data_IF_470795115538
#
_entry.id   IF_470795115538
#
_cell.length_a   1.000
_cell.length_b   1.000
_cell.length_c   1.000
_cell.angle_alpha   90.00
_cell.angle_beta   90.00
_cell.angle_gamma   90.00
#
_symmetry.space_group_name_H-M   'P 1'
#
loop_
_entity.id
_entity.type
_entity.pdbx_description
1 polymer ?
#
# COMPACT_ATOMS: atom_id res chain seq x y z
N UNK A 1 -25.19 -23.47 -24.76
CA UNK A 1 -24.97 -22.71 -22.86
C UNK A 1 -26.11 -21.53 -22.83
N UNK A 2 -26.74 -21.47 -22.02
CA UNK A 2 -27.82 -20.41 -22.10
C UNK A 2 -27.00 -18.87 -21.49
N UNK A 3 -27.90 -17.90 -21.62
CA UNK A 3 -26.93 -16.67 -21.32
C UNK A 3 -26.73 -16.67 -20.01
N UNK A 4 -27.30 -17.07 -19.16
CA UNK A 4 -27.19 -16.62 -17.65
C UNK A 4 -26.11 -18.08 -17.05
N UNK A 5 -26.72 -18.87 -18.18
CA UNK A 5 -25.23 -20.18 -17.47
C UNK A 5 -23.85 -19.32 -17.55
N UNK A 6 -23.81 -18.72 -18.82
CA UNK A 6 -22.40 -18.44 -19.48
C UNK A 6 -22.05 -17.11 -17.97
N UNK A 7 -22.73 -16.23 -18.01
CA UNK A 7 -22.40 -15.26 -16.90
C UNK A 7 -22.08 -16.01 -15.38
N UNK A 8 -22.72 -16.81 -14.88
CA UNK A 8 -22.09 -17.57 -13.73
C UNK A 8 -21.84 -18.37 -13.81
N UNK A 9 -20.86 -18.55 -15.14
CA UNK A 9 -19.62 -19.33 -14.95
C UNK A 9 -18.70 -18.23 -15.08
N UNK A 10 -18.25 -17.51 -16.00
CA UNK A 10 -17.49 -16.56 -15.54
C UNK A 10 -17.27 -15.85 -15.03
N UNK A 11 -18.35 -16.05 -13.47
CA UNK A 11 -18.34 -15.33 -12.23
C UNK A 11 -17.41 -15.90 -11.47
N UNK A 12 -17.81 -16.93 -11.32
CA UNK A 12 -17.00 -18.20 -10.96
C UNK A 12 -16.04 -18.43 -11.33
N UNK A 13 -15.43 -18.38 -12.14
CA UNK A 13 -13.77 -17.92 -12.99
C UNK A 13 -13.49 -16.73 -12.80
N UNK A 14 -13.63 -15.74 -12.52
CA UNK A 14 -12.98 -14.60 -11.70
C UNK A 14 -12.80 -15.42 -10.23
N UNK A 15 -13.64 -15.68 -9.63
CA UNK A 15 -13.91 -15.71 -7.80
C UNK A 15 -12.61 -17.23 -8.00
N UNK A 16 -12.33 -17.52 -8.98
CA UNK A 16 -11.01 -18.54 -8.92
C UNK A 16 -11.94 -20.31 -8.58
N UNK A 17 -13.05 -20.33 -8.60
CA UNK A 17 -14.02 -21.81 -8.40
C UNK A 17 -14.62 -22.66 -9.13
N UNK A 18 -13.71 -22.13 -10.54
CA UNK A 18 -13.77 -23.06 -11.22
C UNK A 18 -13.16 -24.60 -11.62
N UNK A 19 -14.14 -25.40 -12.09
CA UNK A 19 -13.32 -26.68 -11.93
C UNK A 19 -12.46 -26.96 -13.80
N UNK A 20 -11.45 -27.47 -14.19
CA UNK A 20 -10.69 -27.58 -15.19
C UNK A 20 -12.09 -28.29 -16.41
N UNK A 21 -12.90 -29.00 -16.46
CA UNK A 21 -13.77 -29.17 -17.14
C UNK A 21 -14.61 -27.84 -17.42
N UNK A 22 -15.06 -27.22 -16.65
CA UNK A 22 -15.92 -25.90 -16.71
C UNK A 22 -15.14 -25.41 -17.74
N UNK A 23 -13.83 -24.85 -17.08
CA UNK A 23 -13.03 -24.22 -18.08
C UNK A 23 -13.18 -24.27 -19.36
N UNK A 24 -13.01 -26.04 -19.92
CA UNK A 24 -12.51 -26.26 -20.96
C UNK A 24 -14.42 -25.77 -21.85
N UNK A 25 -15.12 -25.88 -21.01
CA UNK A 25 -16.11 -25.68 -21.88
C UNK A 25 -16.64 -24.49 -22.11
N UNK A 26 -16.65 -23.54 -20.93
CA UNK A 26 -16.33 -22.10 -21.38
C UNK A 26 -15.61 -21.65 -22.59
N UNK A 27 -13.89 -21.94 -22.57
CA UNK A 27 -13.53 -22.16 -23.74
C UNK A 27 -13.93 -22.23 -24.74
N UNK A 28 -14.89 -23.66 -25.21
CA UNK A 28 -15.33 -24.12 -26.47
C UNK A 28 -16.44 -23.05 -26.73
N UNK A 29 -17.10 -22.77 -25.74
CA UNK A 29 -18.64 -21.98 -26.26
C UNK A 29 -18.26 -20.50 -26.73
N UNK A 30 -16.82 -19.62 -26.11
CA UNK A 30 -16.71 -18.72 -26.07
C UNK A 30 -15.72 -18.69 -28.01
N UNK A 31 -15.06 -19.75 -28.19
CA UNK A 31 -14.68 -19.83 -29.20
C UNK A 31 -15.67 -19.86 -30.89
N UNK A 32 -16.81 -20.82 -29.99
CA UNK A 32 -18.20 -21.11 -30.84
C UNK A 32 -18.79 -20.00 -31.49
N UNK A 33 -19.17 -18.83 -30.39
CA UNK A 33 -20.22 -18.56 -30.37
C UNK A 33 -19.85 -16.70 -30.74
N UNK A 34 -20.69 -16.24 -31.79
CA UNK A 34 -20.44 -15.18 -32.51
C UNK A 34 -20.81 -14.22 -31.62
N UNK A 35 -21.22 -14.32 -30.82
CA UNK A 35 -21.43 -12.74 -29.43
C UNK A 35 -19.57 -12.85 -28.00
N UNK A 36 -19.19 -14.34 -28.82
CA UNK A 36 -17.65 -14.27 -28.37
C UNK A 36 -16.72 -12.72 -28.07
N UNK A 37 -16.58 -11.75 -29.44
CA UNK A 37 -16.01 -10.45 -29.33
C UNK A 37 -16.47 -10.16 -28.28
N UNK A 38 -17.79 -10.00 -27.73
CA UNK A 38 -17.95 -9.03 -26.24
C UNK A 38 -16.81 -9.66 -24.97
N UNK A 39 -16.86 -11.25 -25.24
CA UNK A 39 -15.69 -11.59 -24.11
C UNK A 39 -14.69 -11.73 -24.45
N UNK A 40 -13.84 -10.83 -25.45
CA UNK A 40 -12.56 -11.21 -26.11
C UNK A 40 -11.25 -11.27 -25.12
N UNK A 41 -11.89 -10.70 -23.69
CA UNK A 41 -10.53 -10.37 -22.58
C UNK A 41 -10.87 -11.64 -21.48
N UNK A 42 -11.99 -12.64 -21.43
CA UNK A 42 -11.80 -13.36 -21.17
C UNK A 42 -11.35 -14.97 -21.86
N UNK A 43 -12.07 -14.61 -22.88
CA UNK A 43 -10.88 -15.53 -23.76
C UNK A 43 -9.90 -15.60 -24.23
N UNK A 44 -8.90 -14.53 -24.25
CA UNK A 44 -7.76 -14.29 -24.20
C UNK A 44 -7.10 -15.01 -22.65
N UNK A 45 -7.46 -14.52 -21.38
CA UNK A 45 -7.19 -14.96 -20.21
C UNK A 45 -7.29 -16.46 -19.89
N UNK A 46 -8.19 -16.83 -20.38
CA UNK A 46 -8.53 -18.60 -19.96
C UNK A 46 -7.43 -18.99 -21.18
N UNK A 47 -7.27 -18.49 -22.28
CA UNK A 47 -5.98 -19.37 -23.49
C UNK A 47 -4.84 -19.40 -22.49
N UNK A 48 -4.54 -18.11 -22.10
CA UNK A 48 -3.31 -18.40 -21.22
C UNK A 48 -2.89 -19.15 -20.28
N UNK A 49 -4.03 -18.98 -19.25
CA UNK A 49 -4.22 -20.03 -18.43
C UNK A 49 -3.72 -21.18 -18.54
N UNK A 50 -4.63 -21.54 -19.24
CA UNK A 50 -4.75 -23.15 -19.97
C UNK A 50 -3.05 -23.53 -20.60
N UNK A 51 -2.75 -22.58 -21.50
CA UNK A 51 -1.10 -22.75 -21.77
C UNK A 51 -0.21 -22.89 -20.39
N UNK A 52 -0.37 -21.63 -19.64
CA UNK A 52 0.42 -21.75 -18.15
C UNK A 52 0.63 -23.29 -17.31
N UNK A 53 -0.81 -23.96 -17.44
CA UNK A 53 -1.71 -25.44 -16.80
C UNK A 53 -0.94 -26.45 -17.69
N UNK A 54 0.30 -26.50 -18.37
CA UNK A 54 0.45 -27.34 -19.48
C UNK A 54 1.60 -27.99 -17.76
N UNK A 55 1.32 -29.51 -18.02
CA UNK A 55 2.47 -29.71 -16.76
C UNK A 55 3.79 -29.67 -17.28
N UNK A 56 4.51 -28.64 -16.51
CA UNK A 56 5.73 -28.34 -16.68
C UNK A 56 6.42 -29.68 -15.53
N UNK A 57 7.12 -30.61 -16.89
CA UNK A 57 7.63 -31.58 -15.77
C UNK A 57 9.33 -31.15 -15.47
N UNK A 58 9.03 -30.45 -14.02
CA UNK A 58 10.40 -30.17 -13.17
C UNK A 58 11.36 -31.07 -13.38
N UNK A 59 12.23 -30.37 -13.80
CA UNK A 59 13.49 -31.22 -13.21
C UNK A 59 13.90 -31.87 -11.61
N UNK A 60 14.02 -33.15 -11.57
CA UNK A 60 13.83 -33.43 -10.37
C UNK A 60 14.79 -32.85 -9.19
N UNK A 61 15.62 -32.38 -9.54
CA UNK A 61 16.39 -31.05 -8.43
C UNK A 61 15.83 -29.68 -8.61
N UNK A 62 14.77 -29.21 -9.24
CA UNK A 62 13.94 -28.20 -9.29
C UNK A 62 13.52 -27.48 -8.01
N UNK A 63 13.34 -28.58 -7.17
CA UNK A 63 12.53 -28.09 -5.72
C UNK A 63 13.90 -27.80 -4.91
N UNK A 64 15.18 -28.77 -5.08
CA UNK A 64 16.30 -28.38 -4.52
C UNK A 64 16.95 -27.15 -4.58
N UNK A 65 17.21 -26.71 -6.11
CA UNK A 65 17.23 -25.78 -6.60
C UNK A 65 16.56 -23.91 -5.80
N UNK A 66 15.66 -24.11 -5.62
CA UNK A 66 14.53 -23.53 -4.80
C UNK A 66 15.15 -23.26 -3.64
N UNK A 67 15.17 -24.18 -2.86
CA UNK A 67 15.13 -24.26 -1.62
C UNK A 67 16.58 -23.60 -1.11
N UNK A 68 17.67 -23.97 -2.30
CA UNK A 68 18.65 -23.70 -2.12
C UNK A 68 18.90 -21.98 -2.44
N UNK A 69 18.23 -21.42 -3.36
CA UNK A 69 18.05 -20.33 -3.47
C UNK A 69 17.66 -19.67 -2.60
N UNK A 70 16.42 -20.15 -1.81
CA UNK A 70 16.10 -19.68 -0.51
C UNK A 70 17.03 -19.33 0.68
N UNK A 71 17.54 -20.49 0.55
CA UNK A 71 18.83 -21.01 1.71
C UNK A 71 20.03 -20.05 1.77
N UNK A 72 20.31 -19.05 0.28
CA UNK A 72 21.34 -18.13 0.16
C UNK A 72 20.37 -16.55 1.01
N UNK A 73 21.71 -16.68 1.61
CA UNK A 73 22.11 -15.35 3.12
C UNK A 73 20.86 -14.62 2.66
N UNK A 74 19.92 -14.74 4.24
CA UNK A 74 19.66 -13.93 5.02
C UNK A 74 20.76 -13.30 5.77
N UNK A 75 21.35 -12.30 5.69
CA UNK A 75 22.39 -12.61 6.82
C UNK A 75 21.83 -12.13 8.31
N UNK A 76 22.54 -12.97 9.21
CA UNK A 76 21.88 -12.96 10.49
C UNK A 76 22.18 -11.73 11.45
N UNK A 77 22.93 -10.70 10.54
CA UNK A 77 22.58 -8.91 10.82
C UNK A 77 21.43 -8.58 11.88
N UNK A 78 20.32 -9.17 12.39
CA UNK A 78 19.18 -8.49 12.96
C UNK A 78 19.01 -9.70 14.05
N UNK A 79 19.46 -10.72 14.70
CA UNK A 79 18.95 -11.47 15.85
C UNK A 79 18.04 -10.53 16.77
N UNK A 80 18.81 -9.55 16.83
CA UNK A 80 18.42 -8.30 18.23
C UNK A 80 16.94 -7.57 17.54
N UNK A 81 17.16 -6.93 16.75
CA UNK A 81 15.76 -6.58 15.85
C UNK A 81 14.55 -7.01 15.76
N UNK A 82 14.75 -8.52 15.67
CA UNK A 82 13.50 -9.24 15.28
C UNK A 82 13.26 -9.64 16.83
N UNK A 83 13.56 -9.91 17.66
CA UNK A 83 13.42 -9.84 19.48
C UNK A 83 12.88 -8.90 20.09
N UNK A 84 13.33 -7.46 19.47
CA UNK A 84 12.52 -6.13 20.05
C UNK A 84 11.42 -5.91 19.27
N UNK A 85 10.82 -6.13 18.02
CA UNK A 85 9.62 -6.14 17.82
C UNK A 85 8.65 -7.27 18.35
N UNK A 86 9.07 -8.32 18.66
CA UNK A 86 8.66 -9.45 19.49
C UNK A 86 8.09 -8.54 20.51
N UNK A 87 8.70 -8.32 21.23
CA UNK A 87 8.37 -7.69 22.57
C UNK A 87 7.95 -6.44 22.42
N UNK A 88 8.16 -5.89 21.89
CA UNK A 88 6.87 -4.45 21.36
C UNK A 88 5.47 -4.60 21.67
N UNK A 89 5.06 -5.74 20.38
CA UNK A 89 3.86 -6.61 19.76
C UNK A 89 3.42 -6.58 21.76
N UNK A 90 4.05 -7.81 22.00
CA UNK A 90 3.03 -8.45 23.34
C UNK A 90 3.74 -7.31 24.49
N UNK A 91 3.95 -5.91 24.86
CA UNK A 91 3.86 -5.09 25.66
C UNK A 91 2.74 -4.17 24.96
N UNK A 92 2.27 -3.88 23.70
CA UNK A 92 1.30 -3.59 23.35
C UNK A 92 -0.28 -4.16 23.87
N UNK A 93 -0.02 -5.84 23.58
CA UNK A 93 -1.46 -6.83 24.31
C UNK A 93 -1.46 -6.79 25.20
N UNK A 94 -0.10 -6.73 26.22
CA UNK A 94 -0.41 -6.84 27.55
C UNK A 94 -1.05 -5.11 28.31
N UNK A 95 -0.60 -4.51 27.64
CA UNK A 95 -1.60 -3.02 28.03
C UNK A 95 -2.91 -2.96 27.63
N UNK A 96 -3.08 -3.27 26.01
CA UNK A 96 -4.51 -3.44 25.85
C UNK A 96 -5.49 -4.39 27.01
N UNK A 97 -4.73 -5.61 27.51
CA UNK A 97 -5.16 -6.41 28.47
C UNK A 97 -5.54 -5.79 29.66
N UNK A 98 -4.15 -4.91 30.00
CA UNK A 98 -4.24 -4.51 31.51
C UNK A 98 -5.45 -3.58 31.53
N UNK A 99 -5.54 -2.31 30.10
CA UNK A 99 -6.81 -1.71 30.14
C UNK A 99 -7.74 -2.44 30.19
N UNK A 100 -8.24 -3.82 29.67
CA UNK A 100 -9.23 -3.92 29.63
C UNK A 100 -9.91 -4.72 31.00
N UNK A 101 -9.09 -5.52 31.17
CA UNK A 101 -9.42 -6.14 32.83
C UNK A 101 -8.92 -4.89 33.57
N UNK A 102 -8.83 -4.01 33.60
CA UNK A 102 -8.65 -3.23 35.15
C UNK A 102 -10.09 -2.17 34.57
N UNK A 103 -10.55 -1.73 32.66
CA UNK A 103 -11.92 -1.04 33.09
C UNK A 103 -13.26 -2.09 32.71
N UNK A 104 -12.57 -3.27 33.17
CA UNK A 104 -13.89 -4.18 34.11
C UNK A 104 -14.05 -4.26 35.61
N UNK A 105 -12.94 -4.38 35.52
CA UNK A 105 -12.46 -4.89 37.66
C UNK A 105 -12.95 -3.22 38.41
N UNK A 106 -12.81 -2.09 37.54
CA UNK A 106 -12.62 -0.39 38.51
C UNK A 106 -13.73 0.48 37.37
N UNK A 107 -14.60 -0.36 37.20
CA UNK A 107 -15.77 0.06 36.63
C UNK A 107 -16.13 0.41 38.35
N UNK A 108 -16.82 2.00 38.49
CA UNK A 108 -17.85 2.10 39.62
C UNK A 108 -18.79 1.54 39.36
N UNK A 109 -19.53 0.47 40.08
CA UNK A 109 -20.94 0.42 39.71
C UNK A 109 -21.82 1.67 39.56
N UNK A 110 -21.86 2.59 38.72
CA UNK A 110 -22.34 3.42 38.28
C UNK A 110 -23.80 3.30 38.59
N UNK A 111 -24.68 3.85 40.19
CA UNK A 111 -25.86 3.77 39.97
C UNK A 111 -25.99 5.03 39.01
N UNK A 112 -26.61 4.28 38.20
CA UNK A 112 -28.00 5.55 37.30
C UNK A 112 -28.82 5.92 38.05
N UNK A 113 -29.50 6.96 39.17
CA UNK A 113 -30.07 7.57 39.46
C UNK A 113 -29.84 8.85 39.61
N UNK A 114 -31.14 9.39 39.77
CA UNK A 114 -31.71 11.15 39.89
C UNK A 114 -30.95 11.74 41.31
N UNK A 115 -29.68 12.34 40.90
CA UNK A 115 -29.24 13.37 42.27
C UNK A 115 -29.94 13.96 42.97
N UNK A 116 -30.41 13.50 44.25
CA UNK A 116 -31.57 14.89 44.53
C UNK A 116 -31.46 16.20 44.66
N UNK A 117 -30.10 16.20 44.76
CA UNK A 117 -29.36 17.91 44.69
C UNK A 117 -29.22 18.20 43.90
N UNK A 118 -30.01 19.43 43.27
CA UNK A 118 -29.61 20.59 42.46
C UNK A 118 -28.43 20.88 42.09
N UNK A 119 -27.64 21.13 43.51
CA UNK A 119 -26.16 21.95 43.53
C UNK A 119 -25.12 20.82 43.14
N UNK A 120 -25.59 19.53 43.52
CA UNK A 120 -24.68 18.49 43.34
C UNK A 120 -24.62 18.03 42.21
N UNK A 121 -25.75 17.81 41.54
CA UNK A 121 -25.24 17.34 39.95
C UNK A 121 -25.11 18.27 39.20
N UNK A 122 -25.65 19.85 39.22
CA UNK A 122 -24.78 21.03 38.68
C UNK A 122 -23.86 20.79 38.88
N UNK A 123 -22.25 20.37 39.60
CA UNK A 123 -21.24 20.20 39.96
C UNK A 123 -20.72 18.78 39.16
N UNK A 124 -21.43 17.84 39.34
CA UNK A 124 -20.86 16.80 38.62
C UNK A 124 -20.94 16.96 37.37
N UNK A 125 -22.45 17.69 37.05
CA UNK A 125 -22.25 17.50 35.41
C UNK A 125 -21.03 18.70 34.52
N UNK A 126 -20.86 19.87 34.95
CA UNK A 126 -19.78 20.56 34.79
C UNK A 126 -17.85 19.73 34.90
N UNK A 127 -17.98 18.99 35.74
CA UNK A 127 -17.38 17.90 36.11
C UNK A 127 -16.92 17.41 34.74
N UNK A 128 -17.97 16.46 34.19
CA UNK A 128 -18.10 15.64 33.43
C UNK A 128 -18.02 16.70 31.88
N UNK A 129 -19.05 17.36 31.89
CA UNK A 129 -18.19 18.23 30.38
C UNK A 129 -16.81 19.19 30.17
N UNK A 130 -16.22 19.17 31.90
CA UNK A 130 -15.02 19.55 31.54
C UNK A 130 -14.06 18.11 31.32
N UNK A 131 -14.06 17.33 31.76
CA UNK A 131 -13.74 15.91 31.18
C UNK A 131 -13.56 15.63 29.43
N UNK A 132 -15.36 16.04 29.78
CA UNK A 132 -15.28 15.81 27.89
C UNK A 132 -14.82 16.41 27.20
N UNK A 133 -14.49 17.83 27.32
CA UNK A 133 -13.85 19.17 26.84
C UNK A 133 -12.40 19.24 26.67
N UNK A 134 -11.74 18.29 27.78
CA UNK A 134 -10.22 18.18 28.17
C UNK A 134 -9.81 16.53 27.07
N UNK A 135 -10.93 16.10 26.83
CA UNK A 135 -10.98 14.31 25.93
C UNK A 135 -10.60 15.22 24.70
N UNK A 136 -11.89 15.92 24.21
CA UNK A 136 -11.82 16.40 22.76
C UNK A 136 -10.32 17.08 21.83
N UNK A 137 -9.82 18.38 23.18
CA UNK A 137 -8.92 19.08 22.89
C UNK A 137 -7.64 18.32 22.86
N UNK A 138 -7.86 17.10 23.60
CA UNK A 138 -6.04 15.89 23.28
C UNK A 138 -6.56 15.34 21.91
N UNK A 139 -8.25 14.40 21.98
CA UNK A 139 -8.06 13.64 20.75
C UNK A 139 -8.13 15.08 19.06
N UNK A 140 -7.92 16.08 19.28
CA UNK A 140 -7.40 16.66 18.04
C UNK A 140 -6.11 16.95 17.76
N UNK A 141 -4.88 16.89 18.89
CA UNK A 141 -3.74 17.41 19.18
C UNK A 141 -3.26 16.37 17.75
N UNK A 142 -3.14 15.38 17.57
CA UNK A 142 -2.56 14.45 16.40
C UNK A 142 -2.97 14.94 15.10
N UNK A 143 -4.28 15.35 14.87
CA UNK A 143 -4.60 15.79 13.54
C UNK A 143 -4.08 17.07 13.25
N UNK A 144 -4.04 18.00 14.22
CA UNK A 144 -3.54 19.30 14.06
C UNK A 144 -1.98 19.07 13.85
N UNK A 145 -1.44 18.61 14.33
CA UNK A 145 0.25 17.73 14.02
C UNK A 145 0.62 17.06 13.20
N UNK A 146 -0.40 16.47 12.55
CA UNK A 146 -0.43 15.47 10.63
C UNK A 146 -1.01 17.00 10.34
N UNK A 147 -1.69 17.69 10.40
CA UNK A 147 -1.82 18.99 9.57
C UNK A 147 -0.51 19.71 9.03
N UNK A 148 0.44 19.92 10.40
CA UNK A 148 1.51 20.79 10.44
C UNK A 148 2.29 20.17 9.60
N UNK A 149 2.51 18.93 9.56
CA UNK A 149 3.44 17.95 8.81
C UNK A 149 2.99 17.92 7.09
N UNK A 150 1.97 17.79 7.09
CA UNK A 150 1.65 17.84 5.88
C UNK A 150 1.91 19.29 4.93
N UNK A 151 1.99 20.34 6.01
CA UNK A 151 1.88 21.73 5.03
C UNK A 151 3.01 21.95 4.87
N UNK A 152 4.13 21.59 6.19
CA UNK A 152 5.77 21.22 5.69
C UNK A 152 6.16 20.88 5.01
N UNK A 153 5.82 19.41 4.56
CA UNK A 153 6.20 18.54 3.38
C UNK A 153 6.37 18.39 2.33
N UNK A 154 4.98 20.02 1.80
CA UNK A 154 4.37 19.93 0.48
C UNK A 154 5.49 21.83 0.64
N UNK A 155 5.67 22.36 1.03
CA UNK A 155 6.54 23.68 1.43
C UNK A 155 7.70 23.26 0.71
N UNK A 156 8.20 22.02 1.38
CA UNK A 156 9.65 21.52 1.19
C UNK A 156 10.03 20.99 -0.47
N UNK A 157 8.66 20.38 -0.80
CA UNK A 157 8.49 19.66 -2.39
C UNK A 157 8.86 20.99 -3.38
N UNK A 158 7.76 21.89 -3.03
CA UNK A 158 7.79 23.54 -3.99
C UNK A 158 8.91 23.79 -3.86
N UNK A 159 9.67 23.94 -2.96
CA UNK A 159 11.30 24.48 -2.86
C UNK A 159 12.08 23.07 -3.92
N UNK A 160 11.79 22.12 -3.99
CA UNK A 160 12.55 20.94 -4.75
C UNK A 160 12.14 21.33 -5.94
N UNK A 161 10.36 21.48 -6.57
CA UNK A 161 10.34 21.69 -7.66
C UNK A 161 11.18 23.08 -8.49
N UNK A 162 11.17 24.18 -7.51
CA UNK A 162 11.87 25.62 -7.72
C UNK A 162 13.20 25.53 -8.00
N UNK A 163 14.05 24.70 -7.14
CA UNK A 163 15.66 24.33 -7.38
C UNK A 163 15.67 23.54 -8.55
N UNK A 164 14.65 22.79 -9.04
CA UNK A 164 14.64 21.74 -10.05
C UNK A 164 14.60 22.50 -11.59
N UNK A 165 13.73 23.46 -11.82
CA UNK A 165 13.44 24.10 -12.79
C UNK A 165 14.59 24.93 -13.18
N UNK A 166 15.01 25.69 -11.66
CA UNK A 166 16.46 26.40 -12.20
C UNK A 166 17.22 25.75 -11.94
N UNK A 167 17.96 24.49 -11.98
CA UNK A 167 18.54 23.42 -12.34
C UNK A 167 18.66 23.55 -13.92
N UNK A 168 17.75 23.25 -14.10
CA UNK A 168 17.24 22.35 -15.90
C UNK A 168 17.56 23.97 -16.78
N UNK A 169 17.23 25.08 -16.39
CA UNK A 169 17.67 26.20 -16.85
C UNK A 169 19.18 26.50 -17.16
N UNK A 170 20.00 26.78 -15.63
CA UNK A 170 21.08 26.26 -15.68
C UNK A 170 21.92 25.06 -16.86
N UNK A 171 21.42 23.61 -16.71
CA UNK A 171 21.89 22.98 -17.66
C UNK A 171 21.95 23.23 -19.17
N UNK A 172 20.58 24.03 -19.67
CA UNK A 172 20.21 24.72 -20.99
C UNK A 172 21.27 25.47 -21.17
N UNK A 173 21.64 26.12 -20.69
CA UNK A 173 22.84 27.64 -20.45
C UNK A 173 24.21 26.71 -20.71
N UNK A 174 24.54 25.70 -19.65
CA UNK A 174 25.99 25.20 -20.13
C UNK A 174 25.93 24.47 -21.38
N UNK A 175 24.56 23.88 -21.92
CA UNK A 175 24.60 23.00 -23.25
C UNK A 175 24.83 24.19 -24.22
N UNK A 176 24.81 25.30 -24.43
CA UNK A 176 24.64 26.54 -25.32
C UNK A 176 25.99 27.23 -25.34
N UNK A 177 26.52 26.66 -24.09
CA UNK A 177 27.87 27.33 -23.86
C UNK A 177 28.83 26.28 -24.20
N UNK A 178 28.78 25.18 -24.06
CA UNK A 178 29.49 23.97 -24.33
C UNK A 178 29.60 23.76 -25.99
N UNK A 179 28.23 23.80 -26.83
CA UNK A 179 28.43 24.18 -28.05
C UNK A 179 28.94 25.23 -28.71
N UNK A 180 28.91 26.94 -28.24
CA UNK A 180 29.75 27.38 -28.90
C UNK A 180 31.08 27.19 -28.46
N UNK A 181 31.88 26.77 -27.32
CA UNK A 181 32.89 25.89 -27.15
C UNK A 181 33.89 25.20 -28.37
N UNK A 182 32.80 24.51 -28.28
CA UNK A 182 33.31 23.31 -30.03
C UNK A 182 33.05 23.58 -30.85
N UNK A 183 32.19 24.98 -31.79
CA UNK A 183 32.40 25.59 -32.48
C UNK A 183 33.95 26.52 -32.30
N UNK A 184 34.04 27.16 -31.89
CA UNK A 184 35.50 28.20 -31.18
C UNK A 184 36.91 27.32 -31.70
N UNK A 185 36.95 25.86 -30.79
CA UNK A 185 37.86 24.85 -30.80
C UNK A 185 38.25 24.64 -32.47
N UNK A 186 36.69 24.14 -33.08
CA UNK A 186 36.65 23.76 -34.30
C UNK A 186 37.70 24.86 -35.40
N UNK A 187 36.97 26.06 -35.05
CA UNK A 187 37.48 27.07 -35.98
C UNK A 187 39.13 27.30 -35.97
N UNK A 188 38.97 27.34 -34.44
CA UNK A 188 40.71 27.66 -34.25
C UNK A 188 41.76 26.58 -35.07
N UNK A 189 41.43 25.44 -34.59
CA UNK A 189 42.25 24.16 -34.95
C UNK A 189 42.11 24.40 -36.85
N UNK A 190 41.10 25.02 -37.66
CA UNK A 190 41.08 24.90 -38.55
C UNK A 190 42.07 25.89 -39.31
N UNK A 191 42.38 27.49 -38.56
CA UNK A 191 43.02 28.20 -38.87
C UNK A 191 44.53 27.90 -39.12
N UNK A 192 44.91 27.17 -38.04
CA UNK A 192 46.93 26.51 -37.49
C UNK A 192 47.14 25.51 -38.86
N UNK A 193 46.36 25.40 -39.58
CA UNK A 193 47.14 24.41 -40.97
C UNK A 193 46.84 25.06 -42.14
N UNK A 194 47.54 26.51 -42.46
CA UNK A 194 47.70 27.12 -43.70
C UNK A 194 49.57 27.49 -43.41
#
# INVERSE_FOLDING_TARGET
>A
MQPQELNQLIEKYYEGLTSLKEEKQLLEWLRTSPDGDTYADVLAQLEIMLQLNTDIKTDPGFDQQIIAALQVDQPMKNRWLQTSRLTGIAATVLVFLAVWIGSELLKPTEVYGTINDPKLAFNETTRILDKVSGGLNKGLKPAQQSTEKLVKGLEKVEKAIEKSNQLNEVNKASQYLNSFTRVYIKLGHKNNKN
#
